data_IF_429441349087
#
_entry.id   IF_429441349087
#
_cell.length_a   1.000
_cell.length_b   1.000
_cell.length_c   1.000
_cell.angle_alpha   90.00
_cell.angle_beta   90.00
_cell.angle_gamma   90.00
#
_symmetry.space_group_name_H-M   'P 1'
#
loop_
_entity.id
_entity.type
_entity.pdbx_description
1 polymer ?
#
# COMPACT_ATOMS: atom_id res chain seq x y z
N UNK A 1 -21.17 7.72 -18.47
CA UNK A 1 -21.32 6.63 -19.05
C UNK A 1 -21.61 5.71 -17.99
N UNK A 2 -22.56 4.28 -18.73
CA UNK A 2 -23.39 3.40 -17.01
C UNK A 2 -22.08 2.74 -17.02
N UNK A 3 -22.41 2.03 -16.26
CA UNK A 3 -21.58 0.93 -15.68
C UNK A 3 -20.89 -0.10 -16.85
N UNK A 4 -21.68 -0.88 -17.52
CA UNK A 4 -22.14 -2.08 -18.43
C UNK A 4 -21.84 -1.47 -19.70
N UNK A 5 -21.83 -0.56 -20.03
CA UNK A 5 -21.19 0.33 -21.15
C UNK A 5 -19.66 0.87 -21.19
N UNK A 6 -19.05 0.55 -19.63
CA UNK A 6 -17.56 0.93 -19.01
C UNK A 6 -17.18 -0.14 -19.18
N UNK A 7 -17.86 -1.71 -18.54
CA UNK A 7 -17.41 -2.57 -18.61
C UNK A 7 -16.98 -3.57 -19.65
N UNK A 8 -17.78 -3.33 -20.86
CA UNK A 8 -17.54 -3.42 -22.28
C UNK A 8 -16.45 -3.08 -23.06
N UNK A 9 -15.72 -1.95 -22.21
CA UNK A 9 -14.67 -1.74 -23.07
C UNK A 9 -13.36 -1.98 -22.21
N UNK A 10 -13.32 -2.33 -20.82
CA UNK A 10 -11.97 -2.20 -20.29
C UNK A 10 -11.60 -3.62 -19.90
N UNK A 11 -12.92 -4.23 -19.41
CA UNK A 11 -13.00 -5.77 -18.69
C UNK A 11 -13.51 -6.82 -20.06
N UNK A 12 -13.71 -8.04 -19.10
CA UNK A 12 -14.38 -9.18 -19.61
C UNK A 12 -14.32 -10.63 -18.50
N UNK A 13 -15.29 -10.84 -18.92
CA UNK A 13 -15.83 -12.00 -17.54
C UNK A 13 -15.17 -13.33 -17.61
N UNK A 14 -14.46 -13.61 -16.74
CA UNK A 14 -13.69 -14.70 -16.02
C UNK A 14 -13.84 -15.57 -14.28
N UNK A 15 -13.45 -16.37 -14.75
CA UNK A 15 -13.99 -17.41 -13.03
C UNK A 15 -12.80 -17.16 -12.54
N UNK A 16 -12.77 -16.73 -10.93
CA UNK A 16 -11.84 -16.56 -10.21
C UNK A 16 -12.10 -17.43 -8.53
N UNK A 17 -11.19 -17.65 -8.23
CA UNK A 17 -11.62 -18.45 -6.86
C UNK A 17 -10.84 -17.42 -5.70
N UNK A 18 -12.21 -16.87 -5.09
CA UNK A 18 -12.55 -16.44 -3.78
C UNK A 18 -12.59 -16.45 -2.96
N UNK A 19 -11.96 -17.81 -2.66
CA UNK A 19 -11.37 -18.09 -1.58
C UNK A 19 -12.55 -18.92 -0.81
N UNK A 20 -14.28 -18.63 -1.14
CA UNK A 20 -15.24 -19.31 -0.97
C UNK A 20 -15.78 -19.93 -1.90
N UNK A 21 -15.33 -20.26 -3.15
CA UNK A 21 -15.94 -20.45 -4.45
C UNK A 21 -15.24 -20.06 -5.57
N UNK A 22 -15.44 -20.46 -7.15
CA UNK A 22 -15.28 -20.51 -7.87
C UNK A 22 -16.58 -18.92 -8.19
N UNK A 23 -16.07 -18.03 -8.46
CA UNK A 23 -17.26 -16.74 -8.72
C UNK A 23 -16.71 -16.17 -10.08
N UNK A 24 -17.68 -15.70 -10.92
CA UNK A 24 -17.86 -15.24 -12.02
C UNK A 24 -17.58 -13.96 -11.60
N UNK A 25 -16.26 -13.00 -12.51
CA UNK A 25 -15.74 -11.87 -12.03
C UNK A 25 -15.09 -11.21 -13.25
N UNK A 26 -15.55 -9.27 -13.38
CA UNK A 26 -14.90 -8.91 -14.28
C UNK A 26 -13.24 -8.60 -14.01
N UNK A 27 -12.32 -8.75 -15.14
CA UNK A 27 -11.25 -8.99 -15.08
C UNK A 27 -10.74 -8.01 -16.20
N UNK A 28 -9.41 -7.12 -15.74
CA UNK A 28 -9.17 -6.03 -16.52
C UNK A 28 -8.38 -6.69 -17.93
N UNK A 29 -8.97 -6.12 -19.07
CA UNK A 29 -8.08 -6.40 -20.84
C UNK A 29 -6.76 -6.19 -20.48
N UNK A 30 -6.62 -5.38 -19.49
CA UNK A 30 -5.03 -4.70 -19.38
C UNK A 30 -3.91 -6.07 -18.48
N UNK A 31 -4.32 -6.54 -17.77
CA UNK A 31 -3.80 -7.43 -17.06
C UNK A 31 -4.10 -8.62 -16.00
N UNK A 32 -5.36 -8.68 -16.53
CA UNK A 32 -6.11 -9.90 -15.53
C UNK A 32 -6.39 -9.47 -14.65
N UNK A 33 -6.38 -8.14 -13.60
CA UNK A 33 -6.54 -8.25 -12.44
C UNK A 33 -8.22 -7.59 -12.05
N UNK A 34 -8.03 -8.06 -11.04
CA UNK A 34 -9.79 -8.39 -10.77
C UNK A 34 -10.22 -6.44 -10.61
N UNK A 35 -11.75 -6.49 -11.25
CA UNK A 35 -12.13 -5.25 -11.28
C UNK A 35 -14.00 -5.32 -9.99
N UNK A 36 -14.50 -6.09 -10.39
CA UNK A 36 -15.25 -6.23 -9.31
C UNK A 36 -16.26 -7.77 -9.73
N UNK A 37 -17.09 -8.30 -8.73
CA UNK A 37 -18.07 -9.35 -9.35
C UNK A 37 -19.06 -8.93 -10.50
N UNK A 38 -19.75 -9.96 -10.86
CA UNK A 38 -20.57 -9.92 -12.09
C UNK A 38 -21.86 -9.85 -11.05
N UNK A 39 -22.56 -8.88 -11.56
CA UNK A 39 -23.50 -8.20 -10.45
C UNK A 39 -23.60 -7.16 -9.67
N UNK A 40 -22.86 -7.10 -9.21
CA UNK A 40 -21.83 -5.93 -8.44
C UNK A 40 -21.44 -4.38 -9.57
N UNK A 41 -22.26 -4.44 -10.78
CA UNK A 41 -21.78 -3.52 -11.65
C UNK A 41 -21.81 -1.73 -11.02
N UNK A 42 -22.92 -1.77 -10.41
CA UNK A 42 -23.37 -0.58 -9.53
C UNK A 42 -21.83 0.50 -8.77
N UNK A 43 -21.19 -0.99 -8.14
CA UNK A 43 -20.55 -0.59 -7.33
C UNK A 43 -18.84 0.09 -7.70
N UNK A 44 -18.87 -0.50 -9.05
CA UNK A 44 -18.06 0.55 -9.95
C UNK A 44 -18.69 1.65 -10.51
N UNK A 45 -19.65 2.15 -10.65
CA UNK A 45 -20.35 3.51 -11.32
C UNK A 45 -19.43 4.53 -11.17
N UNK A 46 -18.81 4.42 -9.91
CA UNK A 46 -17.34 5.86 -9.80
C UNK A 46 -15.89 5.60 -10.70
N UNK A 47 -15.81 4.40 -11.15
CA UNK A 47 -15.06 4.55 -12.17
C UNK A 47 -15.93 5.03 -14.01
N UNK A 48 -16.50 4.65 -14.01
CA UNK A 48 -17.53 4.67 -15.34
C UNK A 48 -17.58 6.12 -15.48
N UNK A 49 -18.39 6.82 -14.53
CA UNK A 49 -18.73 8.39 -14.62
C UNK A 49 -17.52 9.13 -14.49
N UNK A 50 -16.02 8.47 -14.43
CA UNK A 50 -14.91 9.25 -14.34
C UNK A 50 -13.93 8.69 -15.92
N UNK A 51 -14.78 7.67 -16.48
CA UNK A 51 -14.45 7.14 -17.61
C UNK A 51 -12.88 7.21 -17.18
N UNK A 52 -12.33 6.05 -16.41
CA UNK A 52 -11.20 5.70 -15.95
C UNK A 52 -11.09 4.55 -17.20
N UNK A 53 -10.62 4.31 -18.87
CA UNK A 53 -10.50 3.50 -19.57
C UNK A 53 -9.14 3.09 -19.92
N UNK A 54 -8.00 3.41 -19.61
CA UNK A 54 -6.50 3.49 -20.06
C UNK A 54 -5.93 2.86 -19.19
N UNK A 55 -5.23 1.97 -19.45
CA UNK A 55 -4.27 1.20 -18.27
C UNK A 55 -4.87 0.74 -17.20
N UNK A 56 -6.08 0.24 -17.19
CA UNK A 56 -6.74 -0.31 -15.94
C UNK A 56 -5.90 -1.68 -15.43
N UNK A 57 -5.17 -1.23 -14.66
CA UNK A 57 -4.56 -2.20 -13.47
C UNK A 57 -4.34 -1.99 -12.04
N UNK A 58 -5.02 -3.16 -11.04
CA UNK A 58 -4.53 -3.36 -9.74
C UNK A 58 -5.01 -1.89 -8.90
N UNK A 59 -6.46 -1.33 -9.23
CA UNK A 59 -6.61 0.01 -8.45
C UNK A 59 -6.27 1.05 -9.00
N UNK A 60 -5.60 1.06 -10.21
CA UNK A 60 -5.39 2.33 -10.72
C UNK A 60 -5.20 2.60 -12.19
N UNK A 61 -5.74 3.68 -13.00
CA UNK A 61 -5.77 4.11 -14.00
C UNK A 61 -5.95 5.32 -14.38
N UNK A 62 -5.95 5.67 -16.17
CA UNK A 62 -5.92 6.98 -16.55
C UNK A 62 -7.52 6.99 -17.23
N UNK A 63 -7.93 8.68 -17.01
CA UNK A 63 -8.88 8.72 -17.49
C UNK A 63 -8.50 10.16 -18.57
N UNK A 64 -9.01 9.49 -20.30
CA UNK A 64 -8.86 10.62 -20.69
C UNK A 64 -9.32 11.63 -20.94
N UNK A 65 -10.76 11.79 -20.35
CA UNK A 65 -12.25 12.79 -20.28
C UNK A 65 -11.25 13.51 -18.90
N UNK A 66 -10.44 13.33 -18.19
CA UNK A 66 -10.11 14.34 -16.79
C UNK A 66 -8.73 14.72 -17.02
N UNK A 67 -8.01 13.72 -17.94
CA UNK A 67 -6.52 14.01 -18.23
C UNK A 67 -6.15 13.44 -16.75
N UNK A 68 -6.29 12.68 -16.16
CA UNK A 68 -5.87 12.38 -14.62
C UNK A 68 -5.57 10.98 -14.47
N UNK A 69 -4.47 10.40 -14.05
CA UNK A 69 -4.74 9.14 -12.98
C UNK A 69 -5.01 9.03 -12.07
N UNK A 70 -5.96 7.96 -11.70
CA UNK A 70 -6.73 7.73 -10.61
C UNK A 70 -6.09 6.42 -10.06
N UNK A 71 -6.30 6.56 -8.96
CA UNK A 71 -5.74 5.14 -7.42
C UNK A 71 -6.80 5.23 -6.90
N UNK A 72 -7.61 3.86 -6.83
CA UNK A 72 -8.73 3.37 -5.77
C UNK A 72 -8.54 2.46 -5.01
N UNK A 73 -9.30 2.29 -4.06
CA UNK A 73 -9.46 1.27 -3.66
C UNK A 73 -10.87 0.68 -2.92
N UNK A 74 -11.39 -0.34 -2.06
CA UNK A 74 -12.48 -0.03 -1.37
C UNK A 74 -12.78 0.84 -0.65
N UNK A 75 -11.60 1.56 0.01
CA UNK A 75 -11.62 3.06 0.77
C UNK A 75 -12.64 4.14 0.41
N UNK A 76 -11.49 4.22 -0.88
CA UNK A 76 -11.12 5.44 -1.33
C UNK A 76 -10.71 5.71 -2.83
N UNK A 77 -10.70 6.55 -3.48
CA UNK A 77 -10.65 7.17 -4.98
C UNK A 77 -9.91 8.67 -4.96
N UNK A 78 -8.87 8.73 -5.61
CA UNK A 78 -8.53 10.09 -5.88
C UNK A 78 -7.88 9.93 -7.18
N UNK A 79 -7.52 10.99 -7.73
CA UNK A 79 -6.98 11.64 -8.96
C UNK A 79 -6.25 12.83 -9.03
N UNK A 80 -5.14 12.23 -10.12
CA UNK A 80 -3.72 12.81 -9.34
C UNK A 80 -3.61 13.41 -11.12
N UNK A 81 -2.95 14.71 -11.79
CA UNK A 81 -2.45 15.55 -12.77
C UNK A 81 -1.54 16.32 -11.95
N UNK A 82 -0.48 16.99 -13.56
CA UNK A 82 0.39 17.61 -13.51
C UNK A 82 0.17 19.07 -12.58
N UNK A 83 1.05 19.43 -11.30
CA UNK A 83 0.43 19.99 -10.41
C UNK A 83 0.50 19.46 -8.87
N UNK A 84 -0.13 18.11 -9.24
CA UNK A 84 -0.54 17.61 -7.61
C UNK A 84 0.75 17.25 -6.64
N UNK A 85 0.19 17.81 -5.62
CA UNK A 85 1.12 18.22 -4.63
C UNK A 85 1.53 16.55 -3.25
N UNK A 86 2.13 16.21 -3.38
CA UNK A 86 2.70 15.18 -2.43
C UNK A 86 3.16 16.20 -1.36
N UNK A 87 2.12 15.88 0.33
CA UNK A 87 2.81 16.46 1.27
C UNK A 87 3.27 15.80 2.36
N UNK A 88 3.46 16.03 3.75
CA UNK A 88 3.29 15.13 4.82
C UNK A 88 1.59 15.37 5.19
N UNK A 89 1.09 13.71 5.83
CA UNK A 89 -0.09 13.79 5.76
C UNK A 89 -1.09 13.79 4.84
N UNK A 90 -0.66 13.56 3.63
CA UNK A 90 -1.79 13.25 2.87
C UNK A 90 -1.32 11.73 2.50
N UNK A 91 -2.71 10.60 2.06
CA UNK A 91 -2.31 9.36 2.34
C UNK A 91 -1.56 8.66 1.34
N UNK A 92 -1.28 9.67 0.40
CA UNK A 92 0.03 8.82 -0.65
C UNK A 92 1.23 9.54 -0.52
N UNK A 93 1.73 9.70 0.02
CA UNK A 93 2.77 10.20 1.24
C UNK A 93 3.65 9.21 1.86
N UNK A 94 5.17 8.65 1.00
CA UNK A 94 5.71 8.37 2.04
C UNK A 94 7.29 8.69 1.69
N UNK A 95 7.89 8.63 3.14
CA UNK A 95 8.63 9.34 3.87
C UNK A 95 9.82 8.71 2.96
N UNK A 96 10.64 9.92 2.63
CA UNK A 96 11.95 9.65 1.90
C UNK A 96 13.22 8.96 1.92
N UNK A 97 13.50 9.15 3.57
CA UNK A 97 14.07 8.13 4.18
C UNK A 97 13.74 7.68 5.10
N UNK A 98 14.84 6.29 5.51
CA UNK A 98 13.82 5.09 6.86
C UNK A 98 14.09 6.31 8.27
N UNK A 99 15.02 6.89 8.25
CA UNK A 99 14.30 7.75 9.92
C UNK A 99 13.22 8.10 9.77
N UNK A 100 12.78 9.47 8.98
CA UNK A 100 11.46 10.21 8.41
C UNK A 100 10.44 8.78 8.72
N UNK A 101 10.60 7.85 7.74
CA UNK A 101 9.61 6.44 7.86
C UNK A 101 9.25 6.17 9.55
N UNK A 102 10.71 6.08 10.18
CA UNK A 102 9.98 5.41 11.71
C UNK A 102 9.58 6.52 12.22
N UNK A 103 10.21 7.32 12.10
CA UNK A 103 9.29 8.69 12.54
C UNK A 103 8.26 8.96 12.69
N UNK A 104 7.30 8.51 10.99
CA UNK A 104 6.67 8.84 10.90
C UNK A 104 5.45 7.77 11.58
N UNK A 105 6.15 6.53 11.40
CA UNK A 105 5.44 5.25 12.42
C UNK A 105 5.20 5.32 13.87
N UNK A 106 6.23 6.03 14.32
CA UNK A 106 6.02 6.12 15.39
C UNK A 106 5.11 7.10 15.86
N UNK A 107 5.18 8.32 15.36
CA UNK A 107 4.21 9.39 15.33
C UNK A 107 2.95 9.28 15.47
N UNK A 108 2.54 8.06 14.75
CA UNK A 108 1.01 7.67 13.90
C UNK A 108 0.30 6.69 15.25
N UNK A 109 1.29 6.38 16.57
CA UNK A 109 0.67 5.70 17.98
C UNK A 109 1.39 6.97 19.10
N UNK A 110 1.37 8.41 18.44
CA UNK A 110 2.00 9.35 19.71
C UNK A 110 0.51 9.30 20.28
N UNK A 111 -0.45 9.48 19.73
CA UNK A 111 -2.26 10.21 20.43
C UNK A 111 -2.42 8.69 21.58
N UNK A 112 -1.51 7.84 21.56
CA UNK A 112 -1.87 6.89 22.41
C UNK A 112 -1.11 6.54 23.97
N UNK A 113 0.35 7.06 23.49
CA UNK A 113 1.42 7.51 24.48
C UNK A 113 2.44 7.46 24.07
N UNK A 114 3.11 8.03 24.62
CA UNK A 114 4.89 8.37 24.32
C UNK A 114 5.66 7.23 24.44
N UNK A 115 5.48 6.51 24.88
CA UNK A 115 5.97 4.75 25.64
C UNK A 115 5.45 3.92 24.60
N UNK A 116 4.05 4.11 23.71
CA UNK A 116 3.75 3.61 22.43
C UNK A 116 4.57 3.81 21.33
N UNK A 117 4.70 5.67 21.74
CA UNK A 117 6.08 5.85 20.38
C UNK A 117 7.00 5.45 20.00
N UNK A 118 7.61 5.19 21.68
CA UNK A 118 9.26 4.16 22.11
C UNK A 118 9.14 3.17 21.58
N UNK A 119 7.81 2.32 21.54
CA UNK A 119 7.80 1.04 21.60
C UNK A 119 8.15 0.62 19.66
N UNK A 120 7.13 1.09 19.14
CA UNK A 120 7.16 1.61 17.49
C UNK A 120 8.40 1.46 16.84
N UNK A 121 9.10 2.78 18.00
CA UNK A 121 10.23 2.73 16.90
C UNK A 121 11.25 2.05 17.16
N UNK A 122 11.10 1.75 18.33
CA UNK A 122 12.49 0.10 18.95
C UNK A 122 11.82 -1.26 18.13
N UNK A 123 11.08 -1.44 17.20
CA UNK A 123 10.23 -2.35 16.59
C UNK A 123 10.61 -2.18 15.18
N UNK A 124 11.25 -0.89 14.71
CA UNK A 124 11.92 -0.64 13.60
C UNK A 124 13.39 -0.53 12.80
N UNK A 125 13.71 -1.61 12.03
CA UNK A 125 14.87 -2.21 11.47
C UNK A 125 15.15 -1.24 10.21
N UNK A 126 16.22 -0.04 10.18
CA UNK A 126 16.30 0.15 8.74
C UNK A 126 17.01 -1.28 7.92
N UNK A 127 17.32 -1.22 6.50
CA UNK A 127 17.29 -2.32 5.92
C UNK A 127 18.99 -1.60 5.44
N UNK A 128 19.85 -2.79 5.22
CA UNK A 128 21.21 -2.43 4.93
C UNK A 128 21.10 -1.44 3.83
N UNK A 129 20.54 -2.06 2.71
CA UNK A 129 20.55 -1.15 1.57
C UNK A 129 19.83 0.31 1.92
N UNK A 130 19.63 0.40 3.16
CA UNK A 130 18.03 1.86 3.84
C UNK A 130 17.20 2.35 2.64
N UNK A 131 16.73 1.58 1.29
CA UNK A 131 16.11 1.18 0.63
C UNK A 131 14.73 1.36 1.53
N UNK A 132 14.16 1.56 2.92
CA UNK A 132 13.43 1.33 3.57
C UNK A 132 13.64 1.06 5.03
N UNK A 133 12.22 0.62 5.88
CA UNK A 133 12.15 -0.02 7.22
C UNK A 133 11.83 -1.61 7.41
N UNK A 134 12.19 -2.14 8.15
CA UNK A 134 11.63 -3.82 8.09
C UNK A 134 11.00 -3.27 9.70
N UNK A 135 9.32 -3.78 9.87
CA UNK A 135 8.28 -3.80 11.29
C UNK A 135 8.80 -5.00 12.08
N UNK A 136 9.22 -4.96 13.33
CA UNK A 136 9.08 -6.52 13.74
C UNK A 136 8.41 -6.31 14.46
N UNK A 137 6.66 -7.31 13.97
CA UNK A 137 5.54 -7.42 15.28
C UNK A 137 6.14 -8.02 16.16
N UNK A 138 6.07 -7.52 17.58
CA UNK A 138 6.05 -7.88 19.02
C UNK A 138 5.12 -8.60 19.46
N UNK A 139 5.08 -9.56 20.06
CA UNK A 139 6.19 -10.13 21.01
C UNK A 139 6.69 -11.03 19.90
N UNK A 140 8.35 -10.55 19.90
CA UNK A 140 9.08 -11.69 18.96
C UNK A 140 8.57 -13.35 19.73
N UNK A 141 7.94 -14.15 18.83
CA UNK A 141 8.25 -15.18 19.55
C UNK A 141 9.33 -16.47 19.35
N UNK A 142 10.24 -15.77 20.49
CA UNK A 142 11.35 -16.13 21.01
C UNK A 142 11.37 -17.90 20.56
N UNK A 143 12.79 -17.76 19.92
CA UNK A 143 13.21 -18.73 19.13
C UNK A 143 13.34 -20.02 20.67
N UNK A 144 13.27 -21.09 20.66
CA UNK A 144 13.55 -22.11 21.17
C UNK A 144 14.98 -21.58 22.17
N UNK A 145 14.97 -20.83 22.76
CA UNK A 145 16.55 -20.54 22.93
C UNK A 145 17.38 -21.40 23.58
N UNK A 146 18.91 -21.68 23.36
CA UNK A 146 19.18 -23.19 24.17
C UNK A 146 20.35 -22.06 25.59
N UNK A 147 20.09 -21.01 25.86
CA UNK A 147 20.73 -20.63 26.50
C UNK A 147 19.56 -18.96 27.41
N UNK A 148 19.65 -19.04 28.62
CA UNK A 148 18.92 -17.63 29.14
C UNK A 148 19.53 -16.45 29.02
N UNK A 149 21.14 -16.37 28.65
CA UNK A 149 21.42 -15.01 28.51
C UNK A 149 21.50 -14.48 27.46
N UNK A 150 21.28 -15.30 26.35
CA UNK A 150 20.68 -14.68 24.88
C UNK A 150 19.11 -14.38 25.08
N UNK A 151 18.42 -14.80 26.13
CA UNK A 151 17.19 -14.16 26.25
C UNK A 151 17.17 -12.58 26.58
N UNK A 152 17.71 -12.08 27.60
CA UNK A 152 18.17 -10.79 28.30
C UNK A 152 18.43 -9.69 26.87
N UNK A 153 19.91 -10.17 26.00
CA UNK A 153 20.16 -8.90 24.64
C UNK A 153 18.66 -9.10 23.75
N UNK A 154 18.09 -9.83 24.02
CA UNK A 154 17.16 -9.58 23.24
C UNK A 154 15.52 -9.00 23.23
N UNK A 155 15.79 -8.90 24.56
CA UNK A 155 14.32 -8.23 25.41
C UNK A 155 14.37 -6.85 25.70
N UNK A 156 16.19 -6.66 26.05
CA UNK A 156 16.56 -5.00 26.06
C UNK A 156 16.47 -4.60 24.44
N UNK A 157 16.49 -5.06 23.52
CA UNK A 157 16.83 -4.35 22.47
C UNK A 157 16.54 -5.51 21.38
N UNK A 158 15.05 -5.29 21.08
CA UNK A 158 14.17 -6.31 20.43
C UNK A 158 15.25 -6.10 18.56
N UNK A 159 15.43 -4.77 18.23
CA UNK A 159 15.61 -4.33 17.00
C UNK A 159 17.63 -4.57 16.84
N UNK A 160 18.14 -5.82 17.37
CA UNK A 160 19.64 -6.21 17.55
C UNK A 160 19.16 -7.37 17.01
N UNK A 161 18.24 -8.61 17.09
CA UNK A 161 17.75 -9.68 16.59
C UNK A 161 18.88 -10.09 15.48
N UNK A 162 19.65 -11.08 15.21
CA UNK A 162 19.96 -12.03 13.91
C UNK A 162 18.93 -12.25 12.87
N UNK A 163 19.22 -11.91 11.50
CA UNK A 163 18.25 -12.39 10.81
C UNK A 163 17.58 -13.68 11.16
N UNK A 164 18.55 -14.87 10.83
CA UNK A 164 18.22 -15.77 10.97
C UNK A 164 17.48 -16.48 12.17
N UNK A 165 16.83 -15.98 13.29
CA UNK A 165 15.69 -16.16 14.47
C UNK A 165 14.58 -15.30 13.47
N UNK A 166 14.67 -14.52 12.71
CA UNK A 166 13.39 -13.98 12.50
C UNK A 166 12.54 -14.86 11.70
N UNK A 167 11.14 -14.93 11.89
CA UNK A 167 10.22 -15.86 10.59
C UNK A 167 9.78 -14.81 9.58
N UNK A 168 10.21 -15.47 8.68
CA UNK A 168 9.69 -14.87 7.12
C UNK A 168 8.28 -14.64 6.70
N UNK A 169 7.10 -14.86 7.51
CA UNK A 169 5.70 -14.54 7.53
C UNK A 169 5.45 -13.45 8.32
N UNK A 170 5.93 -12.98 9.56
CA UNK A 170 5.76 -11.99 10.72
C UNK A 170 6.75 -11.14 10.13
N UNK A 171 6.94 -10.44 9.21
CA UNK A 171 7.35 -9.06 8.67
C UNK A 171 6.98 -8.17 7.55
N UNK A 172 6.87 -7.38 8.16
CA UNK A 172 6.25 -5.65 7.45
C UNK A 172 7.67 -5.05 6.72
N UNK A 173 7.50 -5.29 5.20
CA UNK A 173 8.64 -4.31 4.87
C UNK A 173 8.28 -2.98 4.08
N UNK A 174 8.56 -1.68 4.67
CA UNK A 174 8.17 -0.61 3.92
C UNK A 174 9.39 -0.12 3.14
N UNK A 175 9.06 0.34 1.87
CA UNK A 175 10.13 1.08 1.29
C UNK A 175 10.11 2.43 1.02
N UNK A 176 10.73 3.06 1.18
CA UNK A 176 10.99 4.74 1.19
C UNK A 176 9.83 5.29 0.06
N UNK A 177 9.66 5.99 -0.26
CA UNK A 177 9.43 7.23 -1.56
C UNK A 177 9.56 8.40 -1.41
N UNK A 178 9.66 9.00 -2.43
CA UNK A 178 9.86 10.71 -2.42
C UNK A 178 9.79 11.45 -1.29
N UNK A 179 9.43 11.14 -0.23
CA UNK A 179 8.69 12.58 0.04
C UNK A 179 7.94 13.37 0.14
N UNK A 180 8.12 14.72 0.22
CA UNK A 180 7.20 15.67 -0.47
C UNK A 180 7.75 16.04 -1.56
N UNK A 181 6.62 15.99 -2.72
CA UNK A 181 6.97 16.24 -4.31
C UNK A 181 5.84 16.63 -4.79
N UNK A 182 6.17 17.05 -5.76
CA UNK A 182 5.17 17.74 -7.33
C UNK A 182 5.31 17.28 -8.59
N UNK A 183 3.88 16.60 -8.73
CA UNK A 183 3.71 16.44 -10.12
C UNK A 183 4.27 16.88 -10.88
N UNK A 184 5.48 16.80 -12.06
CA UNK A 184 6.03 17.42 -13.08
C UNK A 184 5.32 16.77 -14.60
N UNK A 185 5.37 15.46 -14.47
CA UNK A 185 4.81 14.44 -15.55
C UNK A 185 3.46 14.13 -15.57
N UNK A 186 2.91 13.35 -16.38
CA UNK A 186 1.46 12.47 -16.08
C UNK A 186 2.40 11.21 -15.44
N UNK A 187 3.49 10.61 -15.44
CA UNK A 187 4.08 9.39 -15.26
C UNK A 187 4.30 10.04 -13.63
N UNK A 188 4.59 10.93 -13.08
CA UNK A 188 5.03 11.18 -11.60
C UNK A 188 3.07 11.45 -11.40
N UNK A 189 2.46 11.54 -11.97
CA UNK A 189 0.62 11.28 -11.67
C UNK A 189 0.27 10.23 -11.42
N UNK A 190 0.72 8.93 -12.57
CA UNK A 190 0.59 7.95 -12.47
C UNK A 190 1.19 6.97 -10.94
N UNK A 191 2.54 7.43 -10.87
CA UNK A 191 2.80 7.55 -9.36
C UNK A 191 2.22 7.32 -8.45
N UNK A 192 1.72 8.71 -8.35
CA UNK A 192 1.15 9.19 -7.49
C UNK A 192 -0.43 8.14 -7.04
N UNK A 193 -0.73 8.15 -8.48
CA UNK A 193 -2.12 7.38 -8.06
C UNK A 193 -1.98 6.03 -7.04
N UNK A 194 -0.70 5.32 -7.99
CA UNK A 194 -0.43 4.08 -7.35
C UNK A 194 0.33 4.60 -6.10
N UNK A 195 1.22 5.21 -5.32
CA UNK A 195 1.61 5.30 -4.27
C UNK A 195 0.08 5.59 -3.43
N UNK A 196 -0.99 6.13 -3.87
CA UNK A 196 -2.32 6.45 -2.80
C UNK A 196 -3.19 5.33 -2.70
N UNK A 197 -3.08 4.70 -4.05
CA UNK A 197 -3.95 3.15 -4.00
C UNK A 197 -3.23 2.11 -2.52
N UNK A 198 -2.00 1.97 -3.02
CA UNK A 198 -1.04 1.07 -2.34
C UNK A 198 -1.44 1.66 -0.71
N UNK A 199 -1.54 3.11 0.07
CA UNK A 199 -1.75 3.38 1.08
C UNK A 199 -3.37 2.93 1.73
N UNK A 200 -4.37 3.15 0.40
CA UNK A 200 -5.79 2.93 1.04
C UNK A 200 -5.95 1.60 1.00
N UNK A 201 -5.27 0.47 -0.01
CA UNK A 201 -5.63 -1.38 0.04
C UNK A 201 -5.46 -1.64 1.07
#
# INVERSE_FOLDING_TARGET
MEPKEWLDKVAYIGEMDTGFGLDNVYLSNFDDSYIAHVGMEESIRYLAEREITDELQHGVGFSPKTGKWYGWSHRAICGFEIGSECKKGHCHYVAATPEDMIDDYANFFADISEECAKQRRAECQILEDRSGIRILQTPIKLPVIKDISDLEDGLDNPGSLPEELLFENDMQVIKCGRGEWVAKTLEDAKQMAIDFNKSVS
#
